data_IF_594234443576
#
_entry.id   IF_594234443576
#
_cell.length_a   1.000
_cell.length_b   1.000
_cell.length_c   1.000
_cell.angle_alpha   90.00
_cell.angle_beta   90.00
_cell.angle_gamma   90.00
#
_symmetry.space_group_name_H-M   'P 1'
#
loop_
_entity.id
_entity.type
_entity.pdbx_description
1 polymer ?
#
# COMPACT_ATOMS: atom_id res chain seq x y z
N UNK A 1 -1.29 15.45 11.37
CA UNK A 1 -1.36 15.73 10.16
C UNK A 1 -1.58 13.92 9.35
N UNK A 2 -0.77 13.32 9.61
CA UNK A 2 -1.07 12.08 8.75
C UNK A 2 -1.96 10.99 8.91
N UNK A 3 -2.56 10.96 10.40
CA UNK A 3 -4.24 10.48 10.59
C UNK A 3 -5.07 10.93 9.39
N UNK A 4 -4.43 12.45 9.00
CA UNK A 4 -5.97 12.54 8.33
C UNK A 4 -5.31 12.57 7.11
N UNK A 5 -4.84 11.82 6.23
CA UNK A 5 -3.97 11.77 5.12
C UNK A 5 -4.22 10.63 4.98
N UNK A 6 -4.31 9.46 6.14
CA UNK A 6 -4.29 7.88 6.32
C UNK A 6 -5.67 7.82 5.79
N UNK A 7 -6.95 8.79 6.84
CA UNK A 7 -8.40 8.99 6.48
C UNK A 7 -8.76 9.03 5.00
N UNK A 8 -7.87 9.91 4.24
CA UNK A 8 -8.09 10.10 2.94
C UNK A 8 -7.84 8.97 2.31
N UNK A 9 -7.01 8.07 1.85
CA UNK A 9 -6.30 7.02 1.25
C UNK A 9 -7.14 5.53 1.37
N UNK A 10 -7.98 5.86 3.16
CA UNK A 10 -8.50 4.62 2.90
C UNK A 10 -9.92 4.52 2.54
N UNK A 11 -10.49 5.99 2.36
CA UNK A 11 -11.83 6.26 1.84
C UNK A 11 -11.85 6.44 0.62
N UNK A 12 -10.41 6.85 -0.18
CA UNK A 12 -10.55 6.47 -1.70
C UNK A 12 -9.99 4.84 -2.13
N UNK A 13 -9.43 4.19 -0.85
CA UNK A 13 -9.09 3.09 -1.65
C UNK A 13 -10.48 1.81 -1.28
N UNK A 14 -11.09 2.17 -0.73
CA UNK A 14 -12.63 1.60 -1.05
C UNK A 14 -13.65 2.30 -1.58
N UNK A 15 -13.29 3.09 -2.73
CA UNK A 15 -14.11 3.79 -3.56
C UNK A 15 -13.46 2.80 -4.73
N UNK A 16 -12.03 2.48 -5.04
CA UNK A 16 -11.67 1.52 -5.69
C UNK A 16 -11.75 -0.11 -5.77
N UNK A 17 -11.14 -0.53 -6.96
CA UNK A 17 -11.55 -1.85 -7.15
C UNK A 17 -10.36 -2.34 -6.93
N UNK A 18 -10.44 -2.69 -4.98
CA UNK A 18 -8.95 -3.63 -4.39
C UNK A 18 -9.78 -4.85 -3.59
N UNK A 19 -8.92 -5.71 -4.03
CA UNK A 19 -8.81 -6.99 -3.26
C UNK A 19 -8.65 -6.99 -2.01
N UNK A 20 -7.73 -6.45 -0.70
CA UNK A 20 -7.33 -6.84 0.19
C UNK A 20 -6.94 -5.94 0.52
N UNK A 21 -7.15 -5.11 2.04
CA UNK A 21 -7.01 -4.17 2.64
C UNK A 21 -6.11 -4.53 4.35
N UNK A 22 -5.20 -4.53 4.52
CA UNK A 22 -4.51 -4.80 5.69
C UNK A 22 -3.69 -3.72 6.60
N UNK A 23 -3.61 -3.72 7.85
CA UNK A 23 -2.81 -3.28 8.83
C UNK A 23 -1.61 -4.45 9.32
N UNK A 24 -0.38 -4.49 9.37
CA UNK A 24 0.76 -5.22 9.82
C UNK A 24 2.01 -4.38 10.45
N UNK A 25 2.66 -5.18 11.69
CA UNK A 25 3.33 -4.46 11.89
C UNK A 25 4.66 -4.95 11.00
N UNK A 26 5.72 -4.05 10.30
CA UNK A 26 6.66 -4.07 9.79
C UNK A 26 7.77 -4.38 10.68
N UNK A 27 9.42 -5.26 9.98
CA UNK A 27 10.28 -6.00 10.84
C UNK A 27 10.95 -5.06 11.67
N UNK A 28 11.01 -3.48 11.56
CA UNK A 28 11.38 -2.78 12.43
C UNK A 28 10.08 -2.15 13.33
N UNK A 29 8.95 -2.56 13.70
CA UNK A 29 8.39 -2.32 14.81
C UNK A 29 7.43 -1.36 14.01
N UNK A 30 7.63 -0.81 12.71
CA UNK A 30 6.78 0.28 11.90
C UNK A 30 5.17 -0.23 11.39
N UNK A 31 4.10 0.66 11.86
CA UNK A 31 3.01 0.23 11.35
C UNK A 31 2.87 -0.15 9.86
N UNK A 32 2.31 -0.57 9.21
CA UNK A 32 2.58 -0.84 7.65
C UNK A 32 0.84 -0.90 7.11
N UNK A 33 0.56 -0.34 6.35
CA UNK A 33 -0.80 -0.38 5.54
C UNK A 33 -0.18 -1.10 3.98
N UNK A 34 -0.65 -2.06 4.07
CA UNK A 34 -0.87 -3.12 2.70
C UNK A 34 -2.42 -3.12 2.13
N UNK A 35 -1.91 -2.63 0.85
CA UNK A 35 -3.49 -2.86 -0.09
C UNK A 35 -2.84 -3.42 -1.67
N UNK A 36 -3.54 -4.16 -1.39
CA UNK A 36 -3.90 -5.63 -2.59
C UNK A 36 -4.72 -5.00 -3.40
N UNK A 37 -4.60 -4.96 -5.23
CA UNK A 37 -5.37 -4.83 -6.31
C UNK A 37 -4.64 -6.13 -7.58
N UNK A 38 -5.33 -6.47 -8.17
CA UNK A 38 -5.30 -7.18 -9.34
C UNK A 38 -5.65 -6.17 -10.85
N UNK A 39 -6.19 -5.79 -10.20
CA UNK A 39 -6.73 -3.83 -11.38
C UNK A 39 -5.28 -2.98 -11.36
N UNK A 40 -4.27 -2.70 -12.53
CA UNK A 40 -3.34 -2.08 -12.65
C UNK A 40 -4.02 -0.75 -12.46
N UNK A 41 -4.93 -0.06 -13.44
CA UNK A 41 -5.51 0.78 -13.04
C UNK A 41 -5.62 1.55 -11.81
N UNK A 42 -6.34 0.99 -10.54
CA UNK A 42 -6.24 0.78 -9.22
C UNK A 42 -5.03 1.58 -8.82
N UNK A 43 -4.20 0.74 -9.11
CA UNK A 43 -2.32 0.69 -8.70
C UNK A 43 -2.13 2.24 -9.27
N UNK A 44 -2.24 2.73 -10.57
CA UNK A 44 -2.04 3.62 -10.93
C UNK A 44 -2.54 4.80 -10.37
N UNK A 45 -4.20 4.85 -9.95
CA UNK A 45 -4.77 5.79 -9.12
C UNK A 45 -4.20 6.00 -7.85
N UNK A 46 -4.09 4.93 -6.98
CA UNK A 46 -3.42 5.09 -5.64
C UNK A 46 -1.97 5.60 -5.81
N UNK A 47 -1.15 5.44 -6.81
CA UNK A 47 0.21 5.89 -6.75
C UNK A 47 0.06 7.55 -6.94
N UNK A 48 -1.03 7.79 -7.72
CA UNK A 48 -1.07 9.18 -8.25
C UNK A 48 -1.49 10.09 -6.90
N UNK A 49 -2.19 9.21 -6.40
CA UNK A 49 -2.87 10.07 -5.55
C UNK A 49 -2.05 9.89 -3.79
N UNK A 50 -1.08 8.97 -4.09
CA UNK A 50 -0.23 8.98 -3.06
C UNK A 50 0.83 10.11 -2.66
N UNK A 51 1.39 9.96 -4.09
CA UNK A 51 1.96 11.64 -4.53
C UNK A 51 1.14 12.77 -4.48
N UNK A 52 0.01 13.01 -4.65
CA UNK A 52 -0.39 14.38 -4.58
C UNK A 52 -0.30 14.65 -2.82
N UNK A 53 -0.49 13.37 -2.16
CA UNK A 53 -0.78 14.08 -0.67
C UNK A 53 0.67 13.35 0.11
N UNK A 54 1.72 13.55 -0.49
CA UNK A 54 2.95 13.34 -0.07
C UNK A 54 3.25 12.52 1.60
N UNK A 55 2.44 11.30 0.80
CA UNK A 55 3.21 10.25 1.55
C UNK A 55 4.01 9.11 0.75
N UNK A 56 5.05 8.86 1.50
CA UNK A 56 6.16 7.82 1.09
C UNK A 56 5.35 6.39 1.13
N UNK A 57 5.59 5.40 0.30
CA UNK A 57 4.83 4.13 -0.09
C UNK A 57 5.77 2.82 -0.66
N UNK A 58 5.62 2.13 -1.11
CA UNK A 58 6.48 0.95 -1.62
C UNK A 58 5.37 0.08 -2.42
N UNK A 59 6.15 -0.52 -3.63
CA UNK A 59 5.32 -1.08 -4.63
C UNK A 59 5.52 -2.65 -4.52
N UNK A 60 5.25 -3.42 -4.92
CA UNK A 60 5.52 -4.73 -5.27
C UNK A 60 4.52 -5.66 -6.00
N UNK A 61 5.06 -6.50 -6.82
CA UNK A 61 4.22 -7.44 -7.35
C UNK A 61 4.08 -8.84 -7.37
N UNK A 62 2.99 -9.52 -6.14
CA UNK A 62 3.42 -10.63 -5.69
C UNK A 62 2.45 -11.67 -6.90
N UNK A 63 3.29 -12.31 -7.47
CA UNK A 63 2.86 -13.83 -8.63
C UNK A 63 2.39 -14.74 -8.06
N UNK A 64 2.65 -14.52 -6.16
CA UNK A 64 1.58 -15.68 -5.34
C UNK A 64 0.19 -15.68 -5.51
N UNK A 65 -0.45 -14.63 -5.70
CA UNK A 65 -1.51 -14.33 -5.77
C UNK A 65 -2.62 -15.01 -6.97
N UNK A 66 -1.48 -15.53 -7.04
CA UNK A 66 -2.87 -16.59 -8.43
C UNK A 66 -2.19 -16.21 -10.29
N UNK A 67 -2.74 -16.79 -11.27
CA UNK A 67 -2.55 -16.06 -12.49
C UNK A 67 -2.54 -14.99 -13.56
N UNK A 68 -2.41 -14.02 -12.54
CA UNK A 68 -2.58 -13.00 -12.74
C UNK A 68 -1.56 -11.98 -11.98
N UNK A 69 -1.68 -12.75 -10.85
CA UNK A 69 -0.41 -11.80 -9.87
C UNK A 69 -1.32 -10.55 -9.39
N UNK A 70 -0.84 -9.77 -8.38
CA UNK A 70 -1.49 -8.98 -7.78
C UNK A 70 -0.69 -7.99 -7.35
N UNK A 71 -0.85 -6.73 -7.55
CA UNK A 71 0.00 -5.54 -7.04
C UNK A 71 -0.03 -5.12 -5.55
N UNK A 72 0.57 -5.07 -4.97
CA UNK A 72 0.61 -4.27 -3.53
C UNK A 72 1.38 -3.24 -3.60
N UNK A 73 0.68 -2.19 -2.35
CA UNK A 73 1.26 -1.04 -1.86
C UNK A 73 1.55 -1.34 -0.96
N UNK A 74 2.74 -0.75 -0.30
CA UNK A 74 3.12 -0.55 1.27
C UNK A 74 3.17 0.58 1.48
N UNK A 75 1.79 1.31 2.79
CA UNK A 75 2.31 2.76 3.24
C UNK A 75 2.72 2.58 5.02
N UNK A 76 4.06 3.64 4.71
CA UNK A 76 4.48 3.56 6.90
C UNK A 76 2.98 4.49 6.93
N UNK A 77 2.86 4.21 8.28
CA UNK A 77 2.06 4.91 9.22
C UNK A 77 2.55 6.27 9.82
N UNK A 78 4.21 5.86 10.58
CA UNK A 78 4.59 6.65 10.94
C UNK A 78 5.81 7.22 10.70
N UNK A 79 6.66 6.14 9.66
CA UNK A 79 7.74 6.70 9.11
C UNK A 79 7.93 5.97 7.91
N UNK A 80 7.74 5.90 6.44
CA UNK A 80 7.89 5.67 5.61
C UNK A 80 9.40 4.81 4.97
N UNK A 81 10.53 5.83 5.45
CA UNK A 81 11.98 5.54 5.31
C UNK A 81 12.22 4.56 5.95
N UNK A 82 12.15 4.09 6.38
CA UNK A 82 12.21 2.63 7.08
C UNK A 82 11.37 1.13 7.05
N UNK A 83 10.40 1.19 5.81
CA UNK A 83 9.52 -0.09 4.73
C UNK A 83 10.83 -0.84 4.72
N UNK A 84 11.16 -1.46 5.72
CA UNK A 84 12.08 -2.93 5.02
C UNK A 84 11.07 -4.10 5.33
N UNK A 85 10.71 -4.25 3.93
CA UNK A 85 9.89 -6.26 3.73
C UNK A 85 10.86 -6.54 3.41
N UNK A 86 10.37 -8.17 4.35
CA UNK A 86 11.02 -8.93 4.15
C UNK A 86 12.08 -9.13 2.28
N UNK A 87 13.17 -9.18 2.37
CA UNK A 87 13.18 -9.82 1.10
C UNK A 87 13.06 -11.65 0.80
N UNK A 88 12.02 -11.65 0.05
CA UNK A 88 12.17 -13.07 -0.64
C UNK A 88 13.56 -13.62 -0.99
N UNK A 89 13.89 -14.78 -0.95
CA UNK A 89 14.91 -15.31 -0.86
C UNK A 89 15.08 -16.74 -2.05
#
# INVERSE_FOLDING_TARGET
MIVKKMKQLIKYAIELDIDYLETFLGYEGDNVLKITTRNKETLEAMEEFLKNIDLEYKTDFDISAGTSGGHVIYIGVEDPSLIKLKKDH
#
